data_IF_055076035632
#
_entry.id   IF_055076035632
#
_cell.length_a   1.000
_cell.length_b   1.000
_cell.length_c   1.000
_cell.angle_alpha   90.00
_cell.angle_beta   90.00
_cell.angle_gamma   90.00
#
_symmetry.space_group_name_H-M   'P 1'
#
loop_
_entity.id
_entity.type
_entity.pdbx_description
1 polymer ?
#
# COMPACT_ATOMS: atom_id res chain seq x y z
N UNK A 1 -21.56 -23.80 -8.53
CA UNK A 1 -20.87 -23.60 -7.79
C UNK A 1 -19.95 -24.56 -6.96
N UNK A 2 -20.16 -25.94 -7.11
CA UNK A 2 -19.11 -27.31 -6.64
C UNK A 2 -18.26 -27.85 -7.17
N UNK A 3 -18.35 -27.29 -8.79
CA UNK A 3 -17.36 -27.83 -9.39
C UNK A 3 -15.99 -26.68 -9.24
N UNK A 4 -16.43 -25.31 -8.69
CA UNK A 4 -15.40 -24.75 -8.60
C UNK A 4 -14.45 -24.82 -7.37
N UNK A 5 -15.15 -25.54 -6.31
CA UNK A 5 -14.66 -25.40 -5.32
C UNK A 5 -13.87 -26.65 -5.13
N UNK A 6 -13.26 -27.10 -6.10
CA UNK A 6 -12.60 -28.77 -6.72
C UNK A 6 -11.77 -28.55 -7.61
N UNK A 7 -11.51 -27.28 -8.12
CA UNK A 7 -10.24 -26.24 -8.49
C UNK A 7 -9.27 -25.98 -7.72
N UNK A 8 -8.26 -26.31 -7.51
CA UNK A 8 -7.13 -25.80 -6.32
C UNK A 8 -7.05 -24.44 -6.76
N UNK A 9 -6.25 -24.61 -8.13
CA UNK A 9 -6.63 -23.08 -8.85
C UNK A 9 -7.42 -22.01 -8.48
N UNK A 10 -8.43 -22.50 -9.06
CA UNK A 10 -9.55 -21.13 -8.58
C UNK A 10 -9.64 -21.00 -7.07
N UNK A 11 -9.52 -21.97 -6.25
CA UNK A 11 -10.33 -21.98 -5.11
C UNK A 11 -9.13 -20.83 -4.67
N UNK A 12 -7.56 -20.79 -4.86
CA UNK A 12 -6.48 -20.15 -4.69
C UNK A 12 -6.57 -18.11 -4.84
N UNK A 13 -7.28 -18.27 -6.69
CA UNK A 13 -7.18 -17.45 -6.68
C UNK A 13 -8.51 -16.49 -5.91
N UNK A 14 -9.78 -17.17 -5.48
CA UNK A 14 -10.76 -16.58 -5.03
C UNK A 14 -10.02 -16.33 -3.54
N UNK A 15 -9.41 -16.88 -2.71
CA UNK A 15 -9.05 -16.47 -1.49
C UNK A 15 -7.91 -15.42 -1.39
N UNK A 16 -6.96 -15.29 -2.41
CA UNK A 16 -6.19 -14.32 -2.71
C UNK A 16 -7.62 -12.96 -3.20
N UNK A 17 -7.92 -13.75 -4.26
CA UNK A 17 -9.53 -11.88 -4.21
C UNK A 17 -9.89 -11.63 -2.99
N UNK A 18 -10.56 -12.68 -1.80
CA UNK A 18 -11.31 -12.06 -0.87
C UNK A 18 -10.22 -11.49 -0.10
N UNK A 19 -8.67 -11.93 0.08
CA UNK A 19 -7.77 -11.51 0.62
C UNK A 19 -7.55 -9.37 0.54
N UNK A 20 -7.27 -9.38 -0.57
CA UNK A 20 -7.31 -8.03 -1.18
C UNK A 20 -8.62 -7.46 -1.22
N UNK A 21 -9.97 -7.96 -1.19
CA UNK A 21 -10.98 -7.33 -0.63
C UNK A 21 -10.64 -6.73 0.60
N UNK A 22 -10.92 -7.71 1.36
CA UNK A 22 -10.93 -7.50 3.24
C UNK A 22 -9.95 -6.19 2.99
N UNK A 23 -8.46 -6.06 2.51
CA UNK A 23 -7.38 -5.16 2.72
C UNK A 23 -7.94 -3.57 2.02
N UNK A 24 -9.10 -4.37 0.96
CA UNK A 24 -9.59 -2.59 0.82
C UNK A 24 -10.40 -2.40 1.63
N UNK A 25 -11.10 -3.07 2.26
CA UNK A 25 -12.19 -2.65 2.93
C UNK A 25 -12.19 -2.69 4.22
N UNK A 26 -10.79 -2.56 4.82
CA UNK A 26 -10.12 -2.23 5.94
C UNK A 26 -8.85 -1.23 5.55
N UNK A 27 -8.71 -0.59 4.67
CA UNK A 27 -7.80 -0.13 4.20
C UNK A 27 -7.36 1.51 5.20
N UNK A 28 -8.79 2.07 5.54
CA UNK A 28 -8.21 3.23 6.50
C UNK A 28 -7.96 2.59 7.99
N UNK A 29 -7.88 1.22 8.58
CA UNK A 29 -7.94 0.82 9.37
C UNK A 29 -6.35 0.60 9.34
N UNK A 30 -5.91 0.11 8.54
CA UNK A 30 -4.39 -0.79 7.88
C UNK A 30 -3.56 0.90 7.37
N UNK A 31 -3.76 1.43 7.00
CA UNK A 31 -3.21 2.79 6.24
C UNK A 31 -4.11 3.78 6.18
N UNK A 32 -3.85 4.53 7.34
CA UNK A 32 -4.81 5.71 7.67
C UNK A 32 -4.33 6.95 7.05
N UNK A 33 -3.23 6.90 6.57
CA UNK A 33 -2.66 7.88 5.49
C UNK A 33 -2.91 8.18 4.67
N UNK A 34 -3.42 9.28 3.56
CA UNK A 34 -4.08 9.28 2.58
C UNK A 34 -2.95 9.32 1.21
N UNK A 35 -2.94 8.28 0.65
CA UNK A 35 -1.70 8.07 -0.54
C UNK A 35 -1.96 8.82 -1.71
N UNK A 36 -2.78 9.70 -1.81
CA UNK A 36 -2.88 10.78 -2.58
C UNK A 36 -2.50 12.44 -2.23
N UNK A 37 -2.14 12.37 -0.55
CA UNK A 37 -2.05 13.49 -0.27
C UNK A 37 -0.15 14.32 -0.99
N UNK A 38 -0.27 16.00 -1.07
CA UNK A 38 0.92 15.71 -1.95
C UNK A 38 1.25 16.97 -1.05
N UNK A 39 2.89 16.84 -0.56
CA UNK A 39 3.34 18.07 0.03
C UNK A 39 4.83 18.79 -0.98
N UNK A 40 4.55 19.68 -1.85
CA UNK A 40 5.77 19.84 -2.31
C UNK A 40 6.81 20.51 -1.62
N UNK A 41 6.70 20.64 -0.21
CA UNK A 41 7.95 21.53 0.54
C UNK A 41 8.59 19.76 1.11
N UNK A 42 8.32 18.75 1.25
CA UNK A 42 8.84 17.74 1.25
C UNK A 42 9.29 16.68 -0.21
N UNK A 43 9.05 17.37 -1.30
CA UNK A 43 9.54 16.49 -2.48
C UNK A 43 10.81 16.10 -2.78
N UNK A 44 11.35 15.23 -3.01
CA UNK A 44 12.66 14.32 -3.43
C UNK A 44 13.33 14.42 -1.86
N UNK A 45 12.44 14.09 -0.86
CA UNK A 45 13.55 13.65 0.13
C UNK A 45 13.74 12.37 0.01
N UNK A 46 15.15 12.29 0.68
CA UNK A 46 15.62 10.72 0.34
C UNK A 46 15.41 9.89 1.72
N UNK A 47 15.52 8.33 1.73
CA UNK A 47 15.38 7.79 2.76
C UNK A 47 15.41 8.01 4.17
N UNK A 48 14.64 7.81 5.03
CA UNK A 48 14.90 8.01 6.81
C UNK A 48 16.23 7.52 7.30
N UNK A 49 17.01 6.84 6.74
CA UNK A 49 18.41 5.98 6.81
C UNK A 49 19.26 7.25 6.40
N UNK A 50 18.97 7.79 5.67
CA UNK A 50 20.53 8.91 4.95
C UNK A 50 19.75 10.00 5.99
N UNK A 51 21.15 10.87 4.97
CA UNK A 51 21.22 12.54 5.80
C UNK A 51 19.90 13.62 4.99
N UNK A 52 19.52 13.79 5.77
CA UNK A 52 18.47 14.56 5.67
C UNK A 52 16.75 13.74 4.97
N UNK A 53 16.80 12.48 5.50
CA UNK A 53 15.75 11.98 5.54
C UNK A 53 14.86 11.91 6.90
N UNK A 54 13.28 11.46 6.75
CA UNK A 54 12.37 11.95 7.52
C UNK A 54 11.81 10.45 8.06
N UNK A 55 11.76 10.01 9.60
CA UNK A 55 11.20 8.65 9.90
C UNK A 55 9.23 9.11 9.40
N UNK A 56 9.38 9.80 9.08
CA UNK A 56 7.63 9.87 8.35
C UNK A 56 7.18 9.45 7.15
N UNK A 57 8.54 9.64 6.33
CA UNK A 57 9.00 9.10 4.95
C UNK A 57 9.68 7.81 5.06
N UNK A 58 9.55 6.93 5.56
CA UNK A 58 10.83 5.54 5.61
C UNK A 58 11.62 5.41 4.18
N UNK A 59 10.60 5.33 3.46
CA UNK A 59 11.75 5.29 1.49
C UNK A 59 11.97 6.21 1.29
N UNK A 60 11.41 7.65 1.48
CA UNK A 60 11.58 8.90 1.34
C UNK A 60 10.04 9.62 0.53
N UNK A 61 10.31 10.47 -0.44
CA UNK A 61 8.94 10.90 -1.14
C UNK A 61 9.48 11.11 -2.70
N UNK A 62 8.34 10.87 -3.71
CA UNK A 62 8.53 11.05 -5.11
C UNK A 62 8.45 12.87 -5.35
N UNK A 63 8.58 13.23 -6.66
CA UNK A 63 8.33 14.31 -7.14
C UNK A 63 7.47 15.40 -6.87
N UNK A 64 6.56 15.05 -6.48
CA UNK A 64 4.71 15.39 -5.82
C UNK A 64 5.00 15.17 -4.20
N UNK A 65 6.00 14.80 -3.59
CA UNK A 65 6.17 14.81 -2.18
C UNK A 65 5.18 13.73 -1.33
N UNK A 66 4.65 12.85 -2.29
CA UNK A 66 3.84 11.79 -1.61
C UNK A 66 5.26 11.06 -1.26
N UNK A 67 4.39 9.76 -0.10
CA UNK A 67 5.54 8.22 0.31
C UNK A 67 5.82 7.66 -1.12
N UNK A 68 7.19 6.79 -0.52
CA UNK A 68 7.56 6.03 -1.49
C UNK A 68 7.87 4.66 -0.73
#
# INVERSE_FOLDING_TARGET
VRSLLRNKLAVAALAFLLLVLVCAVFAPLIAPADPNAQDLLARLKPPAWQHGGSSAHLLGTDQLGRDL
#
